data_IF_401633624579
#
_entry.id   IF_401633624579
#
_cell.length_a   1.000
_cell.length_b   1.000
_cell.length_c   1.000
_cell.angle_alpha   90.00
_cell.angle_beta   90.00
_cell.angle_gamma   90.00
#
_symmetry.space_group_name_H-M   'P 1'
#
loop_
_entity.id
_entity.type
_entity.pdbx_description
1 polymer ?
#
# COMPACT_ATOMS: atom_id res chain seq x y z
N UNK A 1 -51.31 -38.91 48.43
CA UNK A 1 -50.59 -37.74 48.45
C UNK A 1 -51.18 -37.22 47.59
N UNK A 2 -50.89 -35.56 47.61
CA UNK A 2 -51.32 -34.54 46.60
C UNK A 2 -50.92 -34.29 45.24
N UNK A 3 -51.63 -33.64 44.28
CA UNK A 3 -51.32 -33.16 43.06
C UNK A 3 -50.05 -32.25 43.56
N UNK A 4 -49.21 -32.34 42.77
CA UNK A 4 -47.67 -31.60 42.74
C UNK A 4 -47.99 -29.88 42.33
N UNK A 5 -48.11 -28.82 42.98
CA UNK A 5 -48.67 -27.26 42.81
C UNK A 5 -47.74 -26.87 41.11
N UNK A 6 -48.95 -26.66 40.29
CA UNK A 6 -48.02 -26.32 38.99
C UNK A 6 -47.90 -24.32 40.04
N UNK A 7 -46.57 -24.13 39.38
CA UNK A 7 -46.53 -22.39 39.68
C UNK A 7 -47.09 -21.68 38.78
N UNK A 8 -47.64 -20.59 39.37
CA UNK A 8 -49.14 -19.87 38.40
C UNK A 8 -48.21 -18.63 37.81
N UNK A 9 -46.88 -18.52 37.80
CA UNK A 9 -46.14 -17.27 37.31
C UNK A 9 -44.94 -17.47 36.65
N UNK A 10 -45.20 -16.63 35.25
CA UNK A 10 -44.22 -16.63 34.44
C UNK A 10 -42.85 -16.57 33.98
N UNK A 11 -42.48 -16.32 35.05
CA UNK A 11 -41.49 -15.35 35.20
C UNK A 11 -40.43 -15.77 36.92
N UNK A 12 -40.73 -16.36 37.27
CA UNK A 12 -39.98 -16.90 38.35
C UNK A 12 -38.18 -17.79 37.25
N UNK A 13 -37.16 -17.50 37.94
CA UNK A 13 -36.12 -18.29 37.30
C UNK A 13 -36.33 -19.65 38.43
N UNK A 14 -37.30 -20.37 38.41
CA UNK A 14 -37.41 -21.68 39.23
C UNK A 14 -36.78 -22.84 38.51
N UNK A 15 -36.20 -23.76 38.57
CA UNK A 15 -35.77 -25.02 37.71
C UNK A 15 -36.95 -26.28 37.02
N UNK A 16 -38.25 -25.04 37.55
CA UNK A 16 -39.30 -26.26 37.64
C UNK A 16 -39.55 -26.29 35.99
N UNK A 17 -39.15 -25.49 35.31
CA UNK A 17 -39.31 -25.82 33.82
C UNK A 17 -38.46 -25.50 32.51
N UNK A 18 -37.34 -26.23 32.99
CA UNK A 18 -36.22 -26.65 32.59
C UNK A 18 -36.94 -28.55 32.02
N UNK A 19 -37.76 -28.41 30.86
CA UNK A 19 -38.04 -29.69 30.08
C UNK A 19 -37.30 -29.80 28.59
N UNK A 20 -36.35 -30.00 28.74
CA UNK A 20 -35.59 -31.28 27.68
C UNK A 20 -35.12 -30.18 26.33
N UNK A 21 -33.73 -29.83 26.46
CA UNK A 21 -33.12 -29.32 25.60
C UNK A 21 -32.65 -30.87 24.54
N UNK A 22 -33.30 -31.12 24.04
CA UNK A 22 -32.66 -32.71 23.04
C UNK A 22 -31.52 -32.76 23.60
N UNK A 23 -30.72 -33.73 24.09
CA UNK A 23 -29.53 -34.24 23.86
C UNK A 23 -29.34 -35.43 22.87
N UNK A 24 -29.55 -35.42 21.73
CA UNK A 24 -29.11 -36.37 20.92
C UNK A 24 -28.00 -35.91 20.88
N UNK A 25 -26.78 -37.83 20.43
CA UNK A 25 -25.97 -37.73 20.04
C UNK A 25 -25.44 -36.61 19.04
N UNK A 26 -23.98 -36.45 19.39
CA UNK A 26 -23.67 -35.67 18.26
C UNK A 26 -23.63 -35.93 16.99
N UNK A 27 -24.11 -34.96 15.82
CA UNK A 27 -24.23 -35.48 14.66
C UNK A 27 -22.98 -35.95 13.46
N UNK A 28 -22.05 -35.91 14.02
CA UNK A 28 -20.75 -36.85 13.74
C UNK A 28 -20.70 -37.74 13.56
N UNK A 29 -21.55 -38.76 14.79
CA UNK A 29 -21.59 -39.90 15.08
C UNK A 29 -22.81 -40.58 14.69
N UNK A 30 -23.33 -40.16 13.87
CA UNK A 30 -24.59 -40.87 13.14
C UNK A 30 -24.67 -41.41 11.94
N UNK A 31 -23.50 -40.92 11.25
CA UNK A 31 -23.16 -41.35 9.82
C UNK A 31 -22.46 -43.09 10.14
N UNK A 32 -21.51 -43.36 11.01
CA UNK A 32 -21.40 -44.63 11.16
C UNK A 32 -22.70 -45.63 11.29
N UNK A 33 -23.63 -45.14 12.67
CA UNK A 33 -24.83 -46.14 12.88
C UNK A 33 -25.66 -46.20 11.60
N UNK A 34 -25.77 -45.18 11.00
CA UNK A 34 -26.87 -45.02 9.63
C UNK A 34 -26.00 -46.36 8.73
N UNK A 35 -25.10 -46.59 8.52
CA UNK A 35 -24.41 -47.33 7.33
C UNK A 35 -24.14 -48.75 8.50
N UNK A 36 -24.57 -48.74 10.19
CA UNK A 36 -24.47 -50.21 10.36
C UNK A 36 -25.77 -50.62 11.00
N UNK A 37 -26.62 -49.75 10.59
CA UNK A 37 -28.50 -49.99 10.68
C UNK A 37 -29.00 -50.61 9.43
N UNK A 38 -28.47 -49.75 8.53
CA UNK A 38 -29.03 -49.27 7.08
C UNK A 38 -30.58 -48.46 7.20
N UNK A 39 -30.56 -47.86 8.36
CA UNK A 39 -31.74 -46.72 8.67
C UNK A 39 -31.47 -46.01 7.70
N UNK A 40 -32.70 -45.19 6.84
CA UNK A 40 -32.95 -44.25 6.38
C UNK A 40 -32.33 -42.82 6.76
N UNK A 41 -31.66 -41.87 6.21
CA UNK A 41 -31.18 -40.79 7.17
C UNK A 41 -32.08 -40.16 6.89
N UNK A 42 -32.35 -39.30 8.29
CA UNK A 42 -33.37 -38.13 8.46
C UNK A 42 -33.09 -37.18 7.55
N UNK A 43 -34.04 -36.19 7.12
CA UNK A 43 -33.58 -35.12 6.57
C UNK A 43 -32.51 -33.96 7.17
N UNK A 44 -32.37 -33.68 8.62
CA UNK A 44 -31.41 -33.28 9.27
C UNK A 44 -29.94 -33.89 9.01
N UNK A 45 -30.20 -35.36 8.57
CA UNK A 45 -28.83 -36.13 7.91
C UNK A 45 -28.04 -35.04 7.12
N UNK A 46 -29.39 -35.64 6.01
CA UNK A 46 -28.96 -35.09 4.23
C UNK A 46 -28.27 -33.79 4.96
N UNK A 47 -29.18 -32.65 5.15
CA UNK A 47 -28.46 -31.36 5.19
C UNK A 47 -27.09 -31.54 5.63
N UNK A 48 -26.86 -32.13 6.99
CA UNK A 48 -25.25 -32.21 7.70
C UNK A 48 -24.20 -33.01 6.63
N UNK A 49 -24.76 -33.64 6.31
CA UNK A 49 -23.67 -34.69 5.71
C UNK A 49 -23.56 -33.97 3.96
N UNK A 50 -24.65 -33.49 3.19
CA UNK A 50 -24.18 -32.50 2.11
C UNK A 50 -23.41 -31.08 2.30
N UNK A 51 -24.09 -30.17 3.74
CA UNK A 51 -23.18 -29.17 3.86
C UNK A 51 -21.62 -29.10 4.00
N UNK A 52 -21.38 -30.29 4.74
CA UNK A 52 -19.92 -30.16 5.25
C UNK A 52 -18.76 -30.01 4.08
N UNK A 53 -19.23 -31.08 3.28
CA UNK A 53 -18.41 -31.19 1.99
C UNK A 53 -18.46 -30.08 0.83
N UNK A 54 -19.62 -29.81 0.62
CA UNK A 54 -20.14 -28.49 -0.31
C UNK A 54 -19.54 -27.44 0.28
N UNK A 55 -19.25 -27.03 1.68
CA UNK A 55 -18.88 -25.80 2.61
C UNK A 55 -17.23 -26.17 2.13
N UNK A 56 -16.91 -27.46 2.55
CA UNK A 56 -15.26 -27.43 2.18
C UNK A 56 -15.35 -27.09 0.77
N UNK A 57 -15.25 -28.00 0.08
CA UNK A 57 -15.53 -27.77 -1.53
C UNK A 57 -15.37 -26.16 -2.14
N UNK A 58 -15.98 -25.34 -1.68
CA UNK A 58 -16.38 -23.67 -1.50
C UNK A 58 -15.86 -23.27 -0.95
N UNK A 59 -14.93 -23.49 -0.25
CA UNK A 59 -13.94 -23.20 0.72
C UNK A 59 -12.82 -22.95 -0.60
N UNK A 60 -12.43 -24.32 -0.95
CA UNK A 60 -11.42 -24.49 -1.96
C UNK A 60 -11.12 -23.61 -3.24
N UNK A 61 -12.46 -23.51 -3.87
CA UNK A 61 -12.62 -22.95 -4.68
C UNK A 61 -12.62 -21.55 -4.73
N UNK A 62 -12.67 -20.99 -3.75
CA UNK A 62 -12.85 -19.54 -3.66
C UNK A 62 -11.83 -19.27 -3.16
N UNK A 63 -10.45 -20.19 -2.50
CA UNK A 63 -9.35 -19.95 -2.51
C UNK A 63 -8.77 -19.81 -3.89
N UNK A 64 -9.28 -20.94 -4.84
CA UNK A 64 -7.80 -21.48 -6.06
C UNK A 64 -8.97 -19.86 -6.72
N UNK A 65 -9.76 -19.79 -6.89
CA UNK A 65 -10.49 -18.16 -7.71
C UNK A 65 -9.48 -17.17 -6.50
N UNK A 66 -9.16 -17.24 -5.65
CA UNK A 66 -8.42 -15.88 -5.23
C UNK A 66 -7.14 -16.00 -5.57
N UNK A 67 -6.48 -16.93 -5.47
CA UNK A 67 -4.92 -17.36 -6.23
C UNK A 67 -4.76 -17.14 -7.49
N UNK A 68 -6.03 -17.57 -8.45
CA UNK A 68 -5.64 -17.26 -10.44
C UNK A 68 -5.63 -15.66 -9.85
N UNK A 69 -7.25 -15.05 -9.61
CA UNK A 69 -6.84 -13.22 -9.42
C UNK A 69 -6.10 -12.68 -9.65
N UNK A 70 -4.79 -13.29 -8.20
CA UNK A 70 -3.71 -12.56 -7.89
C UNK A 70 -2.86 -12.50 -9.06
N UNK A 71 -2.52 -13.72 -9.91
CA UNK A 71 -1.81 -14.14 -10.92
C UNK A 71 -2.42 -13.21 -12.01
N UNK A 72 -3.24 -13.28 -12.14
CA UNK A 72 -4.30 -12.86 -13.53
C UNK A 72 -4.29 -10.97 -13.23
N UNK A 73 -3.83 -10.53 -12.40
CA UNK A 73 -4.29 -9.46 -12.13
C UNK A 73 -3.31 -8.58 -12.57
N UNK A 74 -4.50 -7.56 -13.51
CA UNK A 74 -3.97 -6.50 -14.85
C UNK A 74 -2.71 -5.97 -14.66
N UNK A 75 -2.36 -5.64 -13.21
CA UNK A 75 -0.86 -4.58 -13.58
C UNK A 75 0.24 -5.57 -13.94
N UNK A 76 0.29 -6.91 -13.47
CA UNK A 76 1.03 -7.80 -13.69
C UNK A 76 1.37 -8.18 -15.45
N UNK A 77 -0.06 -7.85 -16.16
CA UNK A 77 -0.17 -8.58 -17.88
C UNK A 77 0.48 -7.35 -18.57
N UNK A 78 0.17 -5.92 -18.10
CA UNK A 78 1.17 -4.48 -18.36
C UNK A 78 2.48 -4.69 -19.05
N UNK A 79 2.35 -4.33 -20.26
CA UNK A 79 3.82 -4.33 -21.13
C UNK A 79 4.59 -3.52 -19.83
N UNK A 80 6.34 -3.49 -20.38
CA UNK A 80 7.20 -2.62 -19.42
C UNK A 80 7.13 -1.40 -19.68
N UNK A 81 6.21 -0.81 -20.96
CA UNK A 81 6.31 0.29 -21.41
C UNK A 81 5.01 1.07 -20.99
N UNK A 82 3.92 0.05 -20.86
CA UNK A 82 2.85 0.96 -20.35
C UNK A 82 3.10 1.20 -19.05
N UNK A 83 3.67 0.52 -18.29
CA UNK A 83 3.76 0.60 -16.68
C UNK A 83 4.77 2.17 -16.23
N UNK A 84 6.00 2.04 -17.30
CA UNK A 84 7.02 3.22 -17.65
C UNK A 84 6.28 4.27 -17.29
N UNK A 85 5.12 4.36 -18.42
CA UNK A 85 4.60 5.59 -18.69
C UNK A 85 3.42 6.10 -17.44
N UNK A 86 2.88 5.14 -16.82
CA UNK A 86 1.98 5.12 -15.25
C UNK A 86 3.35 6.00 -14.31
N UNK A 87 4.35 5.07 -14.15
CA UNK A 87 5.18 5.36 -13.82
C UNK A 87 5.55 7.04 -13.54
N UNK A 88 6.12 7.41 -15.07
CA UNK A 88 5.81 8.54 -15.61
C UNK A 88 4.98 10.17 -14.92
N UNK A 89 3.43 9.26 -14.57
CA UNK A 89 2.35 9.96 -14.35
C UNK A 89 2.39 10.04 -12.43
N UNK A 90 3.24 9.20 -12.12
CA UNK A 90 3.26 9.11 -10.43
C UNK A 90 4.29 9.85 -10.19
N UNK A 91 5.22 10.77 -11.04
CA UNK A 91 6.28 11.65 -10.71
C UNK A 91 5.46 13.12 -11.15
N UNK A 92 5.89 14.06 -10.84
CA UNK A 92 5.91 15.37 -10.64
C UNK A 92 6.37 16.11 -12.06
N UNK A 93 6.60 14.82 -13.55
CA UNK A 93 7.07 15.22 -14.39
C UNK A 93 6.40 16.03 -15.51
N UNK A 94 5.15 16.46 -14.95
CA UNK A 94 4.38 17.39 -15.96
C UNK A 94 4.42 18.62 -15.71
N UNK A 95 4.39 19.19 -14.48
CA UNK A 95 4.56 20.52 -13.98
C UNK A 95 3.18 21.22 -14.16
N UNK A 96 1.78 20.44 -13.61
CA UNK A 96 1.02 20.79 -13.52
C UNK A 96 0.26 21.72 -12.40
N UNK A 97 0.97 21.75 -11.56
CA UNK A 97 0.91 22.73 -10.53
C UNK A 97 2.42 23.54 -10.38
N UNK A 98 1.75 24.88 -10.85
CA UNK A 98 2.71 25.80 -11.19
C UNK A 98 4.13 25.78 -10.93
N UNK A 99 5.61 25.78 -11.61
CA UNK A 99 6.76 25.63 -10.86
C UNK A 99 6.78 26.25 -9.95
N UNK A 100 6.15 27.09 -9.63
CA UNK A 100 6.60 28.29 -8.61
C UNK A 100 5.85 27.64 -7.01
N UNK A 101 4.74 27.21 -7.55
CA UNK A 101 3.56 26.65 -6.39
C UNK A 101 4.70 25.87 -5.24
N UNK A 102 5.86 24.84 -6.11
CA UNK A 102 6.07 24.17 -4.92
C UNK A 102 7.04 24.86 -3.92
N UNK A 103 7.12 26.16 -4.43
CA UNK A 103 7.78 26.77 -3.37
C UNK A 103 7.07 27.95 -2.52
N UNK A 104 5.55 27.81 -2.82
CA UNK A 104 4.49 28.58 -1.89
C UNK A 104 5.08 28.70 -0.34
N UNK A 105 4.18 29.66 0.31
CA UNK A 105 4.51 29.50 2.15
C UNK A 105 3.96 28.53 2.46
N UNK A 106 3.35 27.82 2.41
CA UNK A 106 2.29 26.75 2.27
C UNK A 106 2.49 25.40 1.95
N UNK A 107 3.77 25.22 1.25
CA UNK A 107 4.39 24.39 1.01
C UNK A 107 5.48 24.51 1.58
N UNK A 108 6.20 25.55 2.14
CA UNK A 108 7.18 25.34 2.93
C UNK A 108 7.49 24.81 4.29
N UNK A 109 6.10 25.04 4.64
CA UNK A 109 5.59 23.80 6.19
C UNK A 109 6.13 22.78 5.59
N UNK A 110 5.79 21.79 4.97
CA UNK A 110 6.82 20.37 4.70
C UNK A 110 6.95 20.37 2.79
N UNK A 111 7.91 20.90 2.95
CA UNK A 111 9.09 21.04 1.37
C UNK A 111 9.14 18.87 0.99
N UNK A 112 8.24 18.97 0.11
CA UNK A 112 8.30 17.59 -0.72
C UNK A 112 10.08 17.63 -1.43
N UNK A 113 10.52 16.81 -1.22
CA UNK A 113 11.39 16.50 -1.80
C UNK A 113 12.21 15.46 -2.53
N UNK A 114 12.63 15.50 -3.67
CA UNK A 114 12.95 13.95 -4.46
C UNK A 114 13.61 12.99 -3.86
N UNK A 115 14.14 13.39 -2.58
CA UNK A 115 14.74 12.25 -2.21
C UNK A 115 14.56 12.13 -0.95
N UNK A 116 12.86 11.82 -0.50
CA UNK A 116 12.27 11.32 0.56
C UNK A 116 11.94 10.17 0.06
N UNK A 117 12.16 8.85 0.86
CA UNK A 117 11.99 7.57 0.55
C UNK A 117 10.79 7.53 0.17
N UNK A 118 9.53 7.73 0.69
CA UNK A 118 8.69 7.68 0.96
C UNK A 118 7.77 8.16 -0.09
N UNK A 119 8.28 8.86 -1.16
CA UNK A 119 8.04 9.06 -2.87
C UNK A 119 8.11 8.35 -3.81
N UNK A 120 7.67 9.10 -4.55
CA UNK A 120 7.93 8.39 -5.92
C UNK A 120 9.41 9.39 -6.57
N UNK A 121 10.25 8.42 -6.98
CA UNK A 121 10.32 7.34 -7.58
C UNK A 121 10.19 6.11 -6.67
N UNK A 122 11.10 6.51 -5.21
CA UNK A 122 11.54 5.43 -4.32
C UNK A 122 10.21 4.53 -4.20
N UNK A 123 8.89 4.56 -4.31
CA UNK A 123 7.54 3.90 -4.01
C UNK A 123 7.53 2.44 -4.76
N UNK A 124 7.63 3.52 -5.95
CA UNK A 124 7.48 2.22 -7.47
C UNK A 124 8.90 1.35 -7.27
N UNK A 125 9.99 1.35 -6.35
CA UNK A 125 10.39 0.52 -6.51
C UNK A 125 10.61 -0.69 -5.51
N UNK A 126 9.59 -0.67 -4.45
CA UNK A 126 9.14 -1.44 -3.37
C UNK A 126 8.30 -1.93 -3.48
N UNK A 127 7.54 -1.61 -4.47
CA UNK A 127 6.26 -2.57 -4.99
C UNK A 127 6.29 -4.17 -5.11
N UNK A 128 6.97 -4.32 -6.07
CA UNK A 128 7.08 -5.95 -6.86
C UNK A 128 8.74 -5.90 -7.44
N UNK A 129 8.99 -7.33 -7.61
CA UNK A 129 10.29 -7.37 -8.14
C UNK A 129 10.72 -6.86 -9.79
N UNK A 130 9.29 -7.28 -10.61
CA UNK A 130 8.64 -6.45 -11.76
C UNK A 130 8.92 -4.41 -11.69
N UNK A 131 8.63 -4.31 -11.16
CA UNK A 131 8.21 -2.91 -10.98
C UNK A 131 9.68 -2.45 -10.60
N UNK A 132 10.28 -3.27 -9.49
CA UNK A 132 11.74 -2.42 -8.99
C UNK A 132 12.57 -2.79 -10.89
N UNK A 133 12.24 -3.76 -11.69
CA UNK A 133 13.10 -3.92 -12.50
C UNK A 133 13.02 -2.64 -13.78
N UNK A 134 11.69 -2.26 -13.73
CA UNK A 134 11.56 -1.67 -14.41
C UNK A 134 11.66 -0.26 -14.15
N UNK A 135 11.56 0.15 -12.70
CA UNK A 135 11.72 1.41 -12.16
C UNK A 135 13.66 2.30 -12.80
N UNK A 136 14.34 0.62 -11.87
CA UNK A 136 15.49 1.02 -12.19
C UNK A 136 15.93 0.90 -13.80
N UNK A 137 15.48 0.27 -14.91
CA UNK A 137 15.89 0.48 -16.05
C UNK A 137 15.44 1.93 -16.72
N UNK A 138 14.79 2.73 -15.91
CA UNK A 138 14.40 4.12 -16.70
C UNK A 138 14.30 5.23 -16.01
N UNK A 139 15.81 5.54 -16.51
CA UNK A 139 16.60 6.77 -16.45
C UNK A 139 15.91 7.70 -16.13
N UNK A 140 14.71 8.17 -17.10
CA UNK A 140 14.00 9.44 -16.69
C UNK A 140 13.36 9.12 -15.63
N UNK A 141 12.98 8.55 -14.91
CA UNK A 141 12.04 8.50 -13.76
C UNK A 141 12.72 9.08 -12.24
N UNK A 142 14.14 9.22 -12.43
CA UNK A 142 14.57 9.62 -11.62
C UNK A 142 15.54 10.75 -11.96
N UNK A 143 15.39 11.52 -13.12
CA UNK A 143 15.89 12.77 -13.55
C UNK A 143 15.50 13.91 -13.39
N UNK A 144 13.98 13.81 -12.25
CA UNK A 144 13.40 15.63 -11.75
C UNK A 144 14.03 15.28 -10.47
N UNK A 145 15.17 15.98 -9.64
CA UNK A 145 15.57 16.13 -9.13
C UNK A 145 14.98 17.83 -8.13
N UNK A 146 14.11 17.38 -7.30
CA UNK A 146 14.04 19.15 -6.03
C UNK A 146 14.15 18.84 -4.27
N UNK A 147 15.09 20.15 -4.74
CA UNK A 147 15.47 20.74 -3.23
C UNK A 147 15.23 21.85 -2.56
N UNK A 148 15.00 21.77 -1.51
CA UNK A 148 14.86 22.39 -0.70
C UNK A 148 15.57 22.53 0.69
N UNK A 149 16.50 23.95 0.18
CA UNK A 149 17.79 23.90 1.05
C UNK A 149 17.68 25.24 1.89
N UNK A 150 17.21 24.36 3.43
CA UNK A 150 16.84 25.53 4.45
C UNK A 150 18.15 25.35 5.35
N UNK A 151 18.17 24.01 5.79
CA UNK A 151 19.59 23.96 6.99
C UNK A 151 20.47 22.49 6.09
N UNK A 152 21.31 22.20 7.49
CA UNK A 152 22.14 21.14 7.20
C UNK A 152 21.45 19.66 7.10
N UNK A 153 21.18 19.58 5.94
CA UNK A 153 20.38 18.13 5.71
C UNK A 153 21.00 16.80 6.05
N UNK A 154 20.36 15.81 6.71
CA UNK A 154 21.43 15.13 7.21
C UNK A 154 22.12 14.33 5.94
N UNK A 155 23.39 13.52 6.43
CA UNK A 155 24.05 13.04 5.59
C UNK A 155 23.60 11.53 4.82
N UNK A 156 22.71 11.08 4.84
CA UNK A 156 21.43 10.11 4.06
C UNK A 156 20.71 11.23 3.12
N UNK A 157 20.69 11.98 3.11
CA UNK A 157 20.54 12.82 1.85
C UNK A 157 21.08 13.13 0.93
N UNK A 158 22.52 12.99 1.01
CA UNK A 158 23.51 13.05 0.26
C UNK A 158 23.65 11.75 -0.69
N UNK A 159 23.62 10.27 0.40
CA UNK A 159 23.48 8.99 -0.18
C UNK A 159 22.39 8.92 -0.98
N UNK A 160 20.95 9.66 -1.02
CA UNK A 160 20.17 9.28 -1.59
C UNK A 160 20.18 10.20 -2.96
N UNK A 161 20.75 11.27 -3.25
CA UNK A 161 21.13 12.28 -4.05
C UNK A 161 22.22 11.69 -4.83
N UNK A 162 22.94 11.23 -4.17
CA UNK A 162 24.06 10.07 -5.04
C UNK A 162 23.65 9.18 -5.84
N UNK A 163 22.41 8.15 -5.13
CA UNK A 163 21.89 7.12 -5.76
C UNK A 163 20.59 7.63 -6.85
N UNK A 164 20.08 8.73 -6.53
CA UNK A 164 19.40 9.14 -7.73
C UNK A 164 20.02 9.76 -8.53
N UNK A 165 21.24 10.36 -8.47
CA UNK A 165 21.73 11.04 -9.84
C UNK A 165 22.59 9.85 -10.90
N UNK A 166 23.07 8.76 -10.04
CA UNK A 166 23.68 7.15 -10.56
C UNK A 166 22.37 6.55 -11.36
N UNK A 167 21.44 6.33 -10.89
CA UNK A 167 19.91 5.79 -11.78
C UNK A 167 19.34 6.56 -12.58
N UNK A 168 19.58 8.44 -12.79
CA UNK A 168 19.47 8.61 -13.96
C UNK A 168 20.40 8.53 -15.20
N UNK A 169 21.50 7.96 -14.73
CA UNK A 169 22.26 7.62 -15.72
C UNK A 169 23.14 9.27 -16.38
N UNK A 170 23.03 8.92 -18.26
CA UNK A 170 23.44 10.51 -18.86
C UNK A 170 21.82 10.65 -19.09
N UNK A 171 20.79 10.52 -18.24
CA UNK A 171 19.77 11.45 -19.05
C UNK A 171 19.42 12.90 -18.42
N UNK A 172 19.20 13.85 -19.25
CA UNK A 172 19.04 15.11 -18.65
C UNK A 172 18.41 15.54 -17.75
N UNK A 173 18.65 16.04 -17.08
CA UNK A 173 18.37 16.36 -15.44
C UNK A 173 17.17 17.62 -15.70
N UNK A 174 16.19 17.73 -14.95
CA UNK A 174 15.24 18.91 -14.30
C UNK A 174 15.66 18.87 -12.77
N UNK A 175 16.06 20.21 -12.64
CA UNK A 175 16.66 20.56 -11.10
C UNK A 175 15.87 21.18 -10.59
N UNK A 176 15.66 21.21 -9.86
CA UNK A 176 14.47 22.55 -8.82
C UNK A 176 14.93 22.44 -7.69
N UNK A 177 15.76 24.20 -7.17
CA UNK A 177 16.17 23.95 -5.96
C UNK A 177 15.91 25.80 -5.47
N UNK A 178 15.34 25.67 -3.89
CA UNK A 178 14.89 26.62 -3.36
C UNK A 178 16.23 26.86 -2.36
N UNK A 179 16.95 28.24 -2.15
CA UNK A 179 18.09 28.21 -1.13
C UNK A 179 17.64 29.27 -0.07
N UNK A 180 17.37 29.40 1.36
CA UNK A 180 16.96 29.89 1.71
C UNK A 180 18.28 30.60 2.87
N UNK A 181 19.82 30.29 2.41
CA UNK A 181 20.66 30.99 3.33
C UNK A 181 21.85 31.27 2.46
N UNK A 182 22.07 31.85 3.11
CA UNK A 182 23.98 32.70 2.28
C UNK A 182 24.47 31.57 1.51
N UNK A 183 25.12 32.59 0.29
CA UNK A 183 26.26 31.69 -0.16
C UNK A 183 27.33 30.88 0.13
N UNK A 184 27.31 31.64 1.45
CA UNK A 184 28.69 31.20 2.01
C UNK A 184 28.34 30.09 3.10
N UNK A 185 26.92 29.69 3.32
CA UNK A 185 26.76 28.60 4.25
C UNK A 185 25.82 27.45 3.17
N UNK A 186 25.78 27.11 2.19
CA UNK A 186 25.70 25.85 1.35
C UNK A 186 26.02 25.00 1.93
N UNK A 187 24.99 24.14 2.69
CA UNK A 187 25.39 22.85 2.93
C UNK A 187 26.35 21.54 1.26
N UNK A 188 27.07 20.71 2.25
CA UNK A 188 27.55 19.72 0.81
C UNK A 188 26.94 19.14 0.01
N UNK A 189 25.73 18.92 0.18
CA UNK A 189 24.53 18.44 -0.89
C UNK A 189 24.33 19.36 -2.32
N UNK A 190 24.69 20.61 -1.67
CA UNK A 190 24.48 21.18 -3.14
C UNK A 190 25.88 21.24 -4.00
N UNK A 191 26.94 20.85 -3.29
CA UNK A 191 28.40 20.81 -4.26
C UNK A 191 28.11 18.82 -4.68
N UNK A 192 27.46 18.15 -4.10
CA UNK A 192 27.41 16.90 -5.05
C UNK A 192 26.02 17.63 -6.21
N UNK A 193 25.04 18.46 -5.81
CA UNK A 193 24.07 18.56 -7.02
C UNK A 193 24.88 19.11 -8.19
N UNK A 194 26.17 20.16 -7.92
CA UNK A 194 25.92 21.26 -8.71
C UNK A 194 27.38 19.85 -9.48
N UNK A 195 28.05 18.87 -9.08
CA UNK A 195 28.99 18.04 -9.58
C UNK A 195 28.26 17.36 -11.16
N UNK A 196 26.67 17.49 -10.82
CA UNK A 196 26.12 16.97 -12.21
C UNK A 196 25.58 18.09 -12.84
N UNK A 197 26.01 19.91 -13.19
CA UNK A 197 25.77 19.94 -14.01
C UNK A 197 25.19 20.26 -15.25
N UNK A 198 26.20 19.83 -15.83
CA UNK A 198 26.38 19.20 -17.41
C UNK A 198 25.29 18.43 -17.92
N UNK A 199 24.51 18.10 -16.68
CA UNK A 199 23.30 17.21 -17.28
C UNK A 199 22.31 17.96 -17.14
N UNK A 200 22.37 18.78 -16.93
CA UNK A 200 21.43 19.81 -16.39
C UNK A 200 20.81 20.61 -17.82
N UNK A 201 19.51 19.95 -17.77
CA UNK A 201 18.54 20.42 -19.24
C UNK A 201 17.76 21.91 -18.67
N UNK A 202 16.83 22.13 -17.44
CA UNK A 202 15.93 22.90 -16.87
C UNK A 202 16.58 22.83 -15.08
N UNK A 203 16.89 24.39 -14.93
CA UNK A 203 17.27 24.80 -13.90
C UNK A 203 15.78 25.67 -13.22
N UNK A 204 15.27 25.53 -12.13
CA UNK A 204 14.48 26.14 -11.58
C UNK A 204 14.80 26.60 -10.04
N UNK A 205 15.06 27.96 -10.01
CA UNK A 205 16.19 28.15 -8.84
C UNK A 205 14.90 29.29 -8.34
N UNK A 206 14.47 28.97 -7.19
CA UNK A 206 13.67 30.02 -5.94
C UNK A 206 14.58 30.72 -5.22
N UNK A 207 14.72 31.86 -4.97
CA UNK A 207 15.62 32.86 -4.24
C UNK A 207 14.54 33.20 -3.56
N UNK A 208 14.25 33.62 -1.76
CA UNK A 208 13.32 34.03 -1.33
C UNK A 208 12.83 35.61 -1.31
N UNK A 209 12.29 36.13 -1.35
CA UNK A 209 12.22 37.81 -1.80
C UNK A 209 13.16 38.51 -1.27
N UNK A 210 14.39 39.17 -1.44
CA UNK A 210 15.18 40.17 -1.10
C UNK A 210 14.55 41.00 0.18
N UNK A 211 13.73 41.13 0.93
CA UNK A 211 13.18 42.00 1.28
C UNK A 211 13.82 43.50 1.18
N UNK A 212 13.33 43.94 0.74
CA UNK A 212 13.86 45.63 0.01
C UNK A 212 14.01 46.16 1.52
N UNK A 213 15.06 46.76 2.12
CA UNK A 213 14.27 48.01 3.52
C UNK A 213 13.70 48.98 2.44
N UNK A 214 12.64 49.55 3.53
CA UNK A 214 11.77 50.23 2.58
C UNK A 214 12.50 51.39 3.97
#
# INVERSE_FOLDING_TARGET
MPPNPICPCRKCGCKLNSRVADQGPPLEGRLPQLLQSNDAPTDADVIFFERKPLSALLSTLKSDIAQHEKAVHPIRRLPPEVLSEIFLQCIDEGGTENEASRFSEETLLRPKTSLDPSQCPWTLSKVCSKWRAISLSFPRLWSNIHLYVRDKKPPQSIRTLNLQLHRSGTHPLKVAFAVSLSVKDLPPITEVLISSCLRWKTVLLSIPEICSPH
#
